data_IF_058837351584
#
_entry.id   IF_058837351584
#
_cell.length_a   1.000
_cell.length_b   1.000
_cell.length_c   1.000
_cell.angle_alpha   90.00
_cell.angle_beta   90.00
_cell.angle_gamma   90.00
#
_symmetry.space_group_name_H-M   'P 1'
#
loop_
_entity.id
_entity.type
_entity.pdbx_description
1 polymer ?
#
# COMPACT_ATOMS: atom_id res chain seq x y z
N UNK A 1 3.77 -11.59 17.34
CA UNK A 1 4.52 -11.29 15.94
C UNK A 1 4.39 -9.93 15.95
N UNK A 2 5.38 -10.15 15.24
CA UNK A 2 6.00 -8.01 14.79
C UNK A 2 5.51 -8.24 12.94
N UNK A 3 4.94 -7.03 13.15
CA UNK A 3 4.30 -6.68 11.40
C UNK A 3 5.05 -6.63 10.42
N UNK A 4 6.62 -6.74 10.75
CA UNK A 4 7.72 -5.86 10.12
C UNK A 4 7.49 -6.73 8.42
N UNK A 5 7.96 -7.98 8.91
CA UNK A 5 8.00 -8.45 7.45
C UNK A 5 7.02 -8.39 6.66
N UNK A 6 5.91 -8.28 7.23
CA UNK A 6 4.48 -8.20 5.93
C UNK A 6 4.90 -6.53 5.09
N UNK A 7 5.50 -6.07 5.62
CA UNK A 7 5.56 -4.08 5.90
C UNK A 7 6.90 -4.19 4.50
N UNK A 8 8.05 -5.08 5.02
CA UNK A 8 9.03 -4.84 3.50
C UNK A 8 8.41 -5.98 2.68
N UNK A 9 7.65 -6.94 2.36
CA UNK A 9 7.35 -7.85 1.46
C UNK A 9 6.12 -6.48 0.41
N UNK A 10 5.39 -5.88 1.70
CA UNK A 10 4.53 -4.70 0.64
C UNK A 10 5.28 -3.56 -0.32
N UNK A 11 6.62 -3.50 0.71
CA UNK A 11 7.50 -2.38 -0.22
C UNK A 11 8.59 -3.41 -1.50
N UNK A 12 8.57 -4.39 -1.32
CA UNK A 12 9.65 -5.46 -2.75
C UNK A 12 8.54 -5.22 -3.56
N UNK A 13 7.06 -5.66 -3.48
CA UNK A 13 5.99 -5.89 -4.45
C UNK A 13 5.68 -4.49 -5.19
N UNK A 14 6.29 -2.94 -3.91
CA UNK A 14 5.58 -1.86 -4.60
C UNK A 14 6.82 -1.59 -5.37
N UNK A 15 7.83 -1.67 -5.50
CA UNK A 15 9.58 -1.48 -6.08
C UNK A 15 9.19 -2.55 -7.17
N UNK A 16 8.50 -3.65 -7.57
CA UNK A 16 8.51 -4.55 -8.76
C UNK A 16 7.63 -3.84 -9.58
N UNK A 17 6.38 -2.74 -9.08
CA UNK A 17 5.74 -2.35 -9.76
C UNK A 17 6.13 -1.42 -10.41
N UNK A 18 7.13 -0.22 -9.75
CA UNK A 18 7.83 0.52 -10.69
C UNK A 18 8.69 -0.16 -11.96
N UNK A 19 9.03 -1.40 -12.04
CA UNK A 19 9.92 -1.80 -12.80
C UNK A 19 8.71 -1.88 -14.39
N UNK A 20 7.84 -1.80 -14.16
CA UNK A 20 6.33 -2.01 -15.10
C UNK A 20 6.14 -0.62 -15.31
N UNK A 21 6.37 0.51 -14.78
CA UNK A 21 6.59 2.07 -14.94
C UNK A 21 6.10 2.77 -14.02
N UNK A 22 5.90 4.13 -14.25
CA UNK A 22 6.00 4.93 -13.01
C UNK A 22 4.59 5.26 -12.38
N UNK A 23 4.39 4.43 -11.22
CA UNK A 23 2.86 4.63 -10.80
C UNK A 23 2.82 5.40 -9.84
N UNK A 24 1.49 6.17 -9.13
CA UNK A 24 1.38 6.83 -7.84
C UNK A 24 2.42 7.62 -7.64
N UNK A 25 3.02 8.24 -8.79
CA UNK A 25 4.14 9.87 -8.26
C UNK A 25 2.88 10.81 -7.31
N UNK A 26 1.61 10.64 -7.50
CA UNK A 26 1.03 12.02 -6.79
C UNK A 26 -0.28 11.20 -6.29
N UNK A 27 -1.12 10.57 -6.56
CA UNK A 27 -2.12 9.75 -5.99
C UNK A 27 -1.55 8.89 -4.65
N UNK A 28 -1.90 8.04 -4.06
CA UNK A 28 -1.54 7.09 -3.32
C UNK A 28 -2.69 5.67 -3.11
N UNK A 29 -2.02 4.48 -3.20
CA UNK A 29 -3.29 3.07 -3.24
C UNK A 29 -3.01 3.30 -1.72
N UNK A 30 -4.52 1.76 -2.31
CA UNK A 30 -4.24 0.66 -0.40
C UNK A 30 -3.74 -0.24 -1.13
N UNK A 31 -2.71 -0.80 -0.24
CA UNK A 31 -2.19 -1.68 -0.45
C UNK A 31 -2.83 -3.42 0.81
N UNK A 32 -2.92 -4.51 0.75
CA UNK A 32 -3.69 -5.22 0.89
C UNK A 32 -3.08 -5.53 2.59
N UNK A 33 -4.05 -4.81 3.91
CA UNK A 33 -4.04 -4.52 5.09
C UNK A 33 -3.96 -5.69 5.61
N UNK A 34 -3.34 -5.86 6.57
CA UNK A 34 -3.23 -7.02 7.97
C UNK A 34 -4.50 -6.95 8.82
N UNK A 35 -5.21 -8.24 8.72
CA UNK A 35 -6.70 -8.60 9.39
C UNK A 35 -6.69 -8.00 10.71
N UNK A 36 -5.87 -7.71 11.19
CA UNK A 36 -5.53 -7.55 13.03
C UNK A 36 -5.29 -5.66 12.85
N UNK A 37 -4.66 -5.23 11.94
CA UNK A 37 -5.43 -3.76 11.27
C UNK A 37 -6.35 -3.26 10.69
N UNK A 38 -6.97 -4.01 9.92
CA UNK A 38 -8.06 -3.90 9.67
C UNK A 38 -9.55 -3.89 10.51
N UNK A 39 -9.52 -5.03 11.41
CA UNK A 39 -10.04 -5.23 12.63
C UNK A 39 -10.39 -3.99 13.81
N UNK A 40 -9.04 -3.27 13.34
CA UNK A 40 -9.22 -1.92 14.30
C UNK A 40 -9.38 -0.91 13.50
N UNK A 41 -9.99 -1.04 12.58
CA UNK A 41 -10.39 0.49 11.53
C UNK A 41 -9.10 0.99 10.69
N UNK A 42 -8.33 0.70 11.30
CA UNK A 42 -6.96 0.78 10.38
C UNK A 42 -6.87 0.06 8.83
N UNK A 43 -5.54 1.02 7.99
CA UNK A 43 -5.43 0.74 6.32
C UNK A 43 -4.35 1.14 6.33
N UNK A 44 -3.25 0.54 5.57
CA UNK A 44 -1.84 0.25 5.09
C UNK A 44 -2.21 1.06 3.40
N UNK A 45 -1.24 2.16 3.19
CA UNK A 45 -1.24 2.86 1.94
C UNK A 45 -0.19 3.12 1.43
N UNK A 46 0.44 2.56 0.17
CA UNK A 46 1.89 3.02 -0.60
C UNK A 46 1.72 3.87 -1.67
N UNK A 47 3.03 4.87 -2.05
CA UNK A 47 2.85 5.66 -3.23
C UNK A 47 4.34 5.83 -3.66
N UNK A 48 4.92 5.83 -4.67
CA UNK A 48 6.27 6.19 -4.87
C UNK A 48 6.73 7.66 -5.46
N UNK A 49 7.19 8.34 -4.65
CA UNK A 49 7.83 9.81 -4.69
C UNK A 49 9.45 9.71 -4.69
N UNK A 50 9.78 10.74 -5.39
CA UNK A 50 11.06 11.30 -5.01
C UNK A 50 12.43 9.33 -5.32
N UNK A 51 11.67 9.28 -6.30
CA UNK A 51 12.61 7.89 -6.52
C UNK A 51 12.30 6.98 -5.13
N UNK A 52 11.55 7.09 -4.43
CA UNK A 52 11.51 6.21 -3.27
C UNK A 52 10.12 6.04 -2.35
N UNK A 53 9.60 4.63 -2.51
CA UNK A 53 8.46 3.65 -2.02
C UNK A 53 8.72 4.01 -0.27
N UNK A 54 7.35 4.88 -0.52
CA UNK A 54 7.23 5.34 1.21
C UNK A 54 5.30 4.33 1.39
N UNK A 55 5.97 3.84 2.60
CA UNK A 55 4.40 2.79 3.41
C UNK A 55 3.80 3.53 4.83
N UNK A 56 2.61 3.69 5.18
CA UNK A 56 1.81 4.53 5.92
C UNK A 56 0.89 3.34 6.23
N UNK A 57 0.33 4.44 7.53
CA UNK A 57 -0.86 3.99 7.73
C UNK A 57 -2.06 5.17 7.94
N UNK A 58 -3.42 4.51 8.10
CA UNK A 58 -4.35 5.93 8.04
C UNK A 58 -5.66 4.96 8.47
N UNK A 59 -6.55 5.71 9.03
CA UNK A 59 -8.22 5.12 9.17
C UNK A 59 -8.54 4.78 7.80
N UNK A 60 -9.13 3.36 8.05
CA UNK A 60 -9.50 3.06 6.41
C UNK A 60 -11.02 3.70 6.13
N UNK A 61 -11.89 3.82 6.77
CA UNK A 61 -13.07 5.39 6.46
C UNK A 61 -12.86 6.53 6.06
N UNK A 62 -11.40 6.91 6.90
CA UNK A 62 -10.81 8.56 5.87
C UNK A 62 -9.94 8.32 4.30
N UNK A 63 -10.06 7.14 3.62
CA UNK A 63 -9.90 6.98 2.50
C UNK A 63 -10.51 6.36 1.38
N UNK A 64 -11.60 5.56 2.31
CA UNK A 64 -13.09 5.06 1.10
C UNK A 64 -13.55 6.18 -0.06
N UNK A 65 -13.77 7.12 0.68
CA UNK A 65 -14.43 8.54 -0.31
C UNK A 65 -13.49 8.89 -1.42
N UNK A 66 -12.40 8.56 -1.49
CA UNK A 66 -11.22 9.97 -1.98
C UNK A 66 -9.90 8.21 -3.12
N UNK A 67 -9.93 7.47 -2.51
CA UNK A 67 -8.70 6.42 -3.69
C UNK A 67 -8.82 5.12 -3.48
N UNK A 68 -8.87 4.31 -4.66
CA UNK A 68 -8.78 3.20 -5.32
C UNK A 68 -7.76 1.81 -4.14
N UNK A 69 -8.26 0.81 -4.96
CA UNK A 69 -7.24 -0.21 -4.29
C UNK A 69 -6.37 -0.64 -5.36
N UNK A 70 -4.91 -1.30 -5.09
CA UNK A 70 -4.61 -1.99 -5.77
C UNK A 70 -4.83 -3.38 -5.78
N UNK A 71 -4.77 -4.35 -7.19
CA UNK A 71 -4.83 -5.70 -6.75
C UNK A 71 -3.90 -5.99 -7.81
N UNK A 72 -3.40 -7.05 -7.61
CA UNK A 72 -2.41 -8.59 -9.12
C UNK A 72 -3.45 -9.33 -9.38
N UNK A 73 -3.34 -9.30 -10.20
CA UNK A 73 -3.90 -10.81 -11.56
C UNK A 73 -2.59 -12.23 -11.65
N UNK A 74 -3.11 -13.01 -11.25
CA UNK A 74 -2.09 -13.63 -12.09
C UNK A 74 -3.05 -14.57 -13.04
N UNK A 75 -2.58 -14.94 -14.19
CA UNK A 75 -2.93 -15.61 -15.16
C UNK A 75 -2.16 -16.53 -15.08
#
# INVERSE_FOLDING_TARGET
MRNEGVIDFIKEKYRELQELGNFDLKTSSWVQSPANIRKLGGAIFCDCRYDTVFVYHNGAESYYAARCFRGSLRV
#
